data_IF_060665483513
#
_entry.id   IF_060665483513
#
_cell.length_a   1.000
_cell.length_b   1.000
_cell.length_c   1.000
_cell.angle_alpha   90.00
_cell.angle_beta   90.00
_cell.angle_gamma   90.00
#
_symmetry.space_group_name_H-M   'P 1'
#
loop_
_entity.id
_entity.type
_entity.pdbx_description
1 polymer ?
#
# COMPACT_ATOMS: atom_id res chain seq x y z
N UNK A 1 37.81 -84.55 6.94
CA UNK A 1 38.42 -84.73 5.34
C UNK A 1 37.24 -83.73 4.54
N UNK A 2 37.74 -83.02 3.79
CA UNK A 2 37.42 -81.97 2.56
C UNK A 2 35.70 -81.39 2.10
N UNK A 3 36.05 -80.60 2.46
CA UNK A 3 35.59 -79.28 1.43
C UNK A 3 34.91 -79.58 0.06
N UNK A 4 33.83 -78.66 -0.63
CA UNK A 4 33.38 -78.30 -2.19
C UNK A 4 31.82 -78.28 -1.68
N UNK A 5 31.11 -77.06 -1.91
CA UNK A 5 31.52 -76.14 -2.93
C UNK A 5 30.36 -74.91 -2.96
N UNK A 6 30.42 -73.50 -3.20
CA UNK A 6 29.75 -72.53 -3.54
C UNK A 6 29.25 -72.47 -4.42
N UNK A 7 27.97 -71.62 -4.42
CA UNK A 7 27.13 -70.93 -5.17
C UNK A 7 26.80 -69.54 -4.97
N UNK A 8 26.86 -68.04 -5.15
CA UNK A 8 26.40 -66.93 -4.86
C UNK A 8 25.17 -66.48 -5.58
N UNK A 9 24.20 -66.33 -4.72
CA UNK A 9 23.14 -65.58 -5.56
C UNK A 9 22.48 -63.98 -4.95
N UNK A 10 23.24 -63.09 -4.72
CA UNK A 10 22.40 -61.86 -4.63
C UNK A 10 21.15 -62.01 -5.14
N UNK A 11 20.30 -61.00 -4.54
CA UNK A 11 18.98 -60.78 -5.01
C UNK A 11 18.97 -59.73 -3.86
N UNK A 12 19.44 -58.24 -4.75
CA UNK A 12 19.16 -57.03 -4.73
C UNK A 12 17.68 -56.51 -3.95
N UNK A 13 16.95 -56.22 -2.47
CA UNK A 13 15.83 -56.14 -1.94
C UNK A 13 16.03 -54.31 -2.60
N UNK A 14 15.03 -54.07 -3.59
CA UNK A 14 15.09 -52.52 -3.56
C UNK A 14 14.14 -52.12 -3.12
N UNK A 15 14.61 -51.64 -2.05
CA UNK A 15 14.11 -49.95 -1.21
C UNK A 15 13.72 -48.92 -1.94
N UNK A 16 12.92 -48.86 -3.00
CA UNK A 16 12.12 -47.55 -3.58
C UNK A 16 11.76 -46.77 -2.40
N UNK A 17 12.72 -46.08 -1.63
CA UNK A 17 12.13 -44.49 -1.04
C UNK A 17 13.51 -43.23 -1.31
N UNK A 18 12.47 -42.36 -1.12
CA UNK A 18 13.47 -41.13 -1.92
C UNK A 18 13.54 -40.77 -3.30
N UNK A 19 12.81 -40.29 -4.18
CA UNK A 19 12.90 -39.63 -4.90
C UNK A 19 11.69 -38.83 -5.38
N UNK A 20 11.23 -38.13 -3.98
CA UNK A 20 10.39 -37.20 -4.38
C UNK A 20 10.21 -35.74 -3.77
N UNK A 21 11.41 -35.04 -4.20
CA UNK A 21 11.59 -33.26 -3.62
C UNK A 21 10.15 -32.53 -4.15
N UNK A 22 9.11 -32.47 -2.51
CA UNK A 22 8.05 -31.77 -2.80
C UNK A 22 8.69 -30.13 -3.07
N UNK A 23 8.15 -29.20 -3.94
CA UNK A 23 8.63 -28.28 -4.10
C UNK A 23 7.29 -27.41 -2.80
N UNK A 24 7.24 -27.80 -1.70
CA UNK A 24 6.13 -26.85 -0.48
C UNK A 24 7.35 -25.64 -0.34
N UNK A 25 7.27 -24.72 -1.25
CA UNK A 25 7.78 -23.56 -0.60
C UNK A 25 6.71 -22.80 0.75
N UNK A 26 6.95 -23.34 1.76
CA UNK A 26 6.25 -22.60 2.63
C UNK A 26 7.15 -21.97 3.14
N UNK A 27 6.72 -20.96 4.13
CA UNK A 27 7.33 -19.48 4.83
C UNK A 27 8.48 -18.93 3.87
N UNK A 28 8.26 -17.25 3.88
CA UNK A 28 9.41 -16.86 3.73
C UNK A 28 10.35 -17.04 4.99
N UNK A 29 11.59 -17.56 4.83
CA UNK A 29 12.58 -17.99 5.93
C UNK A 29 13.11 -17.03 5.86
N UNK A 30 13.53 -16.68 7.12
CA UNK A 30 13.83 -15.69 8.09
C UNK A 30 15.90 -15.76 7.29
N UNK A 31 15.92 -14.75 6.02
CA UNK A 31 17.16 -14.45 5.92
C UNK A 31 17.81 -13.30 6.91
N UNK A 32 19.19 -13.00 7.37
CA UNK A 32 19.61 -12.06 8.16
C UNK A 32 19.76 -10.88 7.82
N UNK A 33 18.90 -9.75 8.10
CA UNK A 33 19.20 -8.44 7.39
C UNK A 33 20.44 -7.77 7.79
N UNK A 34 20.43 -6.74 6.34
CA UNK A 34 21.44 -6.10 6.30
C UNK A 34 22.13 -5.64 7.57
N UNK A 35 23.41 -5.42 7.84
CA UNK A 35 23.71 -4.22 9.39
C UNK A 35 22.76 -3.37 9.31
N UNK A 36 22.65 -2.60 8.39
CA UNK A 36 21.89 -1.64 8.57
C UNK A 36 20.31 -1.58 7.58
N UNK A 37 19.48 -1.69 8.45
CA UNK A 37 18.01 -2.01 7.63
C UNK A 37 17.51 -0.74 7.22
N UNK A 38 16.22 -0.19 6.58
CA UNK A 38 15.70 0.99 6.45
C UNK A 38 14.92 0.75 7.80
N UNK A 39 15.23 0.57 8.74
CA UNK A 39 14.98 0.43 10.17
C UNK A 39 15.06 1.77 11.06
N UNK A 40 15.50 2.98 10.46
CA UNK A 40 15.22 4.24 10.70
C UNK A 40 14.52 4.77 11.13
N UNK A 41 14.03 5.41 12.72
CA UNK A 41 13.06 6.10 12.90
C UNK A 41 13.76 7.07 13.87
N UNK A 42 13.40 8.45 13.40
CA UNK A 42 13.50 9.84 14.25
C UNK A 42 12.85 10.07 15.05
N UNK A 43 13.06 10.12 16.32
CA UNK A 43 12.48 10.24 17.39
C UNK A 43 12.62 11.91 17.57
N UNK A 44 11.52 12.67 17.87
CA UNK A 44 11.44 14.27 17.47
C UNK A 44 10.54 14.43 18.36
N UNK A 45 10.32 15.19 19.44
CA UNK A 45 9.35 15.18 20.28
C UNK A 45 8.87 16.69 20.61
N UNK A 46 7.77 17.27 20.15
CA UNK A 46 7.37 18.55 20.56
C UNK A 46 8.27 19.24 21.16
N UNK A 47 8.26 20.55 20.55
CA UNK A 47 9.00 21.52 21.86
C UNK A 47 8.46 21.36 22.60
N UNK A 48 8.97 21.38 23.90
CA UNK A 48 8.45 22.18 25.39
C UNK A 48 8.97 23.61 25.69
N UNK A 49 8.01 23.93 26.29
CA UNK A 49 8.11 25.80 26.09
C UNK A 49 8.64 26.42 26.53
N UNK A 50 9.83 26.04 27.59
CA UNK A 50 11.16 26.49 28.08
C UNK A 50 12.34 25.78 27.62
N UNK A 51 13.17 24.74 26.88
CA UNK A 51 13.96 24.02 26.78
C UNK A 51 14.85 24.31 25.98
N UNK A 52 16.06 23.88 26.30
CA UNK A 52 17.48 23.90 24.98
C UNK A 52 16.98 22.74 24.56
N UNK A 53 16.96 22.79 22.86
CA UNK A 53 16.74 21.73 22.01
C UNK A 53 17.68 21.24 21.97
N UNK A 54 18.00 19.50 22.29
CA UNK A 54 18.86 18.98 21.59
C UNK A 54 18.27 18.13 20.21
N UNK A 55 18.93 17.57 18.72
CA UNK A 55 19.11 17.17 17.90
C UNK A 55 18.31 15.92 18.09
N UNK A 56 17.03 15.30 16.95
CA UNK A 56 16.68 14.46 17.32
C UNK A 56 17.41 13.02 17.28
N UNK A 57 16.52 11.91 18.18
CA UNK A 57 17.50 10.83 17.93
C UNK A 57 17.13 10.03 16.76
N UNK A 58 17.91 9.40 16.45
CA UNK A 58 17.63 7.65 15.48
C UNK A 58 17.98 6.71 16.01
N UNK A 59 17.00 6.33 16.15
CA UNK A 59 16.44 4.87 16.79
C UNK A 59 16.25 3.81 15.46
N UNK A 60 17.27 3.08 16.06
CA UNK A 60 17.18 1.70 14.74
C UNK A 60 16.56 0.14 15.05
N UNK A 61 15.47 0.12 14.81
CA UNK A 61 14.37 -0.79 14.93
C UNK A 61 14.45 -2.20 15.34
N UNK A 62 14.90 -2.76 13.85
CA UNK A 62 15.72 -4.07 13.89
C UNK A 62 16.65 -4.31 14.65
N UNK A 63 17.78 -3.26 15.14
CA UNK A 63 18.91 -3.95 15.91
C UNK A 63 18.08 -3.79 17.19
N UNK A 64 17.14 -3.01 17.73
CA UNK A 64 16.65 -2.88 18.95
C UNK A 64 15.97 -4.12 19.63
N UNK A 65 15.10 -4.84 18.29
CA UNK A 65 14.39 -6.04 18.16
C UNK A 65 15.07 -6.76 17.92
N UNK A 66 16.39 -7.41 17.33
CA UNK A 66 17.08 -8.51 17.37
C UNK A 66 17.91 -8.67 19.10
N UNK A 67 18.42 -7.39 20.24
CA UNK A 67 18.74 -7.68 21.31
C UNK A 67 17.65 -8.04 21.98
N UNK A 68 16.47 -8.15 22.05
CA UNK A 68 15.19 -8.42 23.31
C UNK A 68 14.55 -9.79 22.43
N UNK A 69 15.33 -10.50 21.43
CA UNK A 69 15.12 -11.98 20.53
C UNK A 69 13.51 -11.52 19.92
N UNK A 70 13.08 -10.24 19.96
CA UNK A 70 11.27 -10.31 19.21
C UNK A 70 10.39 -10.11 19.86
N UNK A 71 10.59 -9.94 21.31
CA UNK A 71 10.14 -9.53 22.36
C UNK A 71 9.46 -8.15 22.22
N UNK A 72 8.22 -7.81 21.48
CA UNK A 72 7.60 -6.28 21.63
C UNK A 72 7.42 -6.07 22.69
N UNK A 73 6.78 -6.60 23.48
CA UNK A 73 6.74 -6.27 25.05
C UNK A 73 7.35 -5.46 26.00
N UNK A 74 8.78 -5.68 25.40
CA UNK A 74 9.62 -4.97 26.40
C UNK A 74 9.73 -3.29 25.76
N UNK A 75 9.43 -2.96 24.23
CA UNK A 75 9.23 -1.51 24.54
C UNK A 75 7.38 -1.13 24.29
N UNK A 76 6.57 -2.00 24.00
CA UNK A 76 5.09 -1.68 23.36
C UNK A 76 4.29 -2.17 24.55
N UNK A 77 3.56 -1.56 24.79
CA UNK A 77 2.00 -1.65 25.89
C UNK A 77 1.21 -2.78 25.13
N UNK A 78 0.99 -3.95 25.30
CA UNK A 78 0.03 -4.78 25.05
C UNK A 78 -1.40 -4.69 25.12
N UNK A 79 -1.74 -4.92 24.16
CA UNK A 79 -3.61 -4.76 24.33
C UNK A 79 -4.06 -5.31 23.09
N UNK A 80 -5.28 -6.04 23.53
CA UNK A 80 -6.29 -6.62 22.61
C UNK A 80 -5.49 -7.99 21.80
N UNK A 81 -4.75 -8.66 22.38
CA UNK A 81 -3.91 -9.21 21.82
C UNK A 81 -2.50 -9.25 20.55
N UNK A 82 -2.43 -7.59 20.54
CA UNK A 82 -1.48 -7.23 19.92
C UNK A 82 -0.36 -6.45 21.01
N UNK A 83 0.45 -5.73 20.29
CA UNK A 83 0.79 -4.25 21.09
C UNK A 83 0.73 -2.83 20.49
N UNK A 84 0.69 -1.92 20.89
CA UNK A 84 0.45 -0.48 20.78
C UNK A 84 1.98 -0.02 20.10
N UNK A 85 2.19 0.43 19.29
CA UNK A 85 3.21 0.28 18.38
C UNK A 85 3.67 1.95 18.81
N UNK A 86 3.35 2.68 19.80
CA UNK A 86 4.23 3.83 20.78
C UNK A 86 4.94 3.52 21.72
N UNK A 87 5.85 4.06 21.91
CA UNK A 87 6.95 3.06 22.66
C UNK A 87 6.85 3.64 24.54
N UNK A 88 6.51 2.60 25.03
CA UNK A 88 5.73 2.51 26.18
C UNK A 88 4.99 3.68 26.81
N UNK A 89 3.97 3.66 26.24
CA UNK A 89 2.46 4.57 26.09
C UNK A 89 1.22 3.81 24.93
N UNK A 90 0.19 4.40 25.60
CA UNK A 90 -0.96 4.01 25.24
C UNK A 90 -0.97 5.57 24.28
N UNK A 91 -2.68 6.43 25.56
CA UNK A 91 -2.63 7.87 25.19
C UNK A 91 -2.02 8.89 25.27
N UNK A 92 -0.93 8.78 26.56
CA UNK A 92 -0.32 10.00 26.92
C UNK A 92 0.66 10.33 25.96
N UNK A 93 0.18 11.59 25.79
CA UNK A 93 1.73 12.23 25.39
C UNK A 93 3.00 12.08 25.20
N UNK A 94 4.00 12.28 24.15
CA UNK A 94 5.31 11.91 24.57
C UNK A 94 6.06 12.88 25.15
N UNK A 95 7.20 12.17 26.71
CA UNK A 95 7.36 13.42 26.84
C UNK A 95 8.84 13.07 27.57
N UNK A 96 9.66 14.22 27.29
CA UNK A 96 11.03 13.49 27.58
C UNK A 96 11.55 12.49 28.74
N UNK A 97 10.87 12.67 29.84
CA UNK A 97 11.00 11.72 30.77
C UNK A 97 10.80 10.72 30.64
N UNK A 98 9.96 10.00 29.98
CA UNK A 98 9.47 8.84 29.75
C UNK A 98 10.65 8.12 28.53
N UNK A 99 11.15 8.69 27.58
CA UNK A 99 11.89 8.53 26.71
C UNK A 99 13.18 7.74 27.40
N UNK A 100 14.08 9.03 28.53
CA UNK A 100 14.96 9.01 28.87
C UNK A 100 14.71 7.48 30.20
N UNK A 101 13.47 7.73 31.19
CA UNK A 101 13.68 6.55 32.15
C UNK A 101 13.53 5.35 30.97
N UNK A 102 12.50 5.13 30.27
CA UNK A 102 12.62 3.98 29.14
C UNK A 102 14.18 3.26 28.54
N UNK A 103 14.29 4.23 27.96
CA UNK A 103 15.83 3.91 26.80
C UNK A 103 17.14 4.25 28.30
N UNK A 104 16.93 4.50 28.83
CA UNK A 104 18.42 4.42 29.73
C UNK A 104 18.49 3.56 30.66
N UNK A 105 17.51 2.82 31.50
CA UNK A 105 17.38 2.05 32.25
C UNK A 105 17.68 0.75 31.94
N UNK A 106 17.34 0.39 30.52
CA UNK A 106 17.58 -0.44 30.07
C UNK A 106 19.04 -0.85 29.36
N UNK A 107 19.44 0.38 28.95
CA UNK A 107 21.18 0.67 28.66
C UNK A 107 21.88 0.33 29.92
N UNK A 108 21.57 0.73 30.96
CA UNK A 108 22.33 0.61 32.31
C UNK A 108 22.15 -0.99 32.88
N UNK A 109 20.92 -1.63 32.68
CA UNK A 109 20.92 -2.32 32.72
C UNK A 109 22.00 -3.70 32.28
N UNK A 110 21.77 -3.18 30.93
CA UNK A 110 22.55 -4.12 30.20
C UNK A 110 23.98 -4.20 30.68
N UNK A 111 24.23 -2.72 30.47
CA UNK A 111 25.89 -2.57 31.13
C UNK A 111 26.37 -3.43 32.00
N UNK A 112 25.23 -2.95 33.34
CA UNK A 112 25.54 -3.60 34.58
C UNK A 112 25.99 -5.19 34.72
N UNK A 113 24.92 -5.84 33.33
CA UNK A 113 25.18 -7.01 33.43
C UNK A 113 26.62 -7.83 32.33
N UNK A 114 26.89 -6.80 31.96
CA UNK A 114 28.52 -6.99 31.00
C UNK A 114 28.07 -7.54 29.47
N UNK A 115 26.63 -6.96 29.00
CA UNK A 115 26.36 -6.94 27.79
C UNK A 115 26.22 -6.28 27.05
N UNK A 116 26.20 -6.45 26.02
CA UNK A 116 26.45 -5.17 24.57
C UNK A 116 25.31 -3.81 25.01
N UNK A 117 25.55 -3.00 24.84
CA UNK A 117 24.46 -2.08 25.61
C UNK A 117 24.23 -0.71 24.36
N UNK A 118 23.12 0.22 24.87
CA UNK A 118 23.38 1.32 24.45
C UNK A 118 23.90 2.60 24.57
N UNK A 119 23.82 3.87 24.60
CA UNK A 119 24.51 4.92 25.74
C UNK A 119 23.92 4.96 26.75
N UNK A 120 24.53 5.06 27.70
CA UNK A 120 23.83 5.30 28.99
C UNK A 120 23.82 7.21 29.28
N UNK A 121 23.61 7.37 31.04
CA UNK A 121 22.58 8.77 30.87
C UNK A 121 24.11 9.75 30.92
N UNK A 122 25.48 9.28 30.75
CA UNK A 122 26.76 10.39 30.66
C UNK A 122 26.82 10.56 29.25
N UNK A 123 26.60 9.85 27.66
CA UNK A 123 26.67 9.61 26.41
C UNK A 123 25.64 10.70 25.70
N UNK A 124 25.48 11.56 26.27
CA UNK A 124 23.72 12.55 25.14
C UNK A 124 24.17 12.67 23.53
N UNK A 125 25.12 12.70 23.42
CA UNK A 125 25.23 13.22 22.03
C UNK A 125 25.83 11.50 21.14
N UNK A 126 25.50 10.56 21.96
CA UNK A 126 25.53 9.01 21.28
C UNK A 126 24.05 8.69 21.13
N UNK A 127 22.94 9.63 21.10
CA UNK A 127 21.75 9.75 20.71
C UNK A 127 21.36 10.49 20.46
N UNK A 128 21.83 11.93 20.29
CA UNK A 128 21.15 13.01 20.12
C UNK A 128 22.17 13.65 18.84
N UNK A 129 21.64 13.77 17.80
CA UNK A 129 22.13 14.05 16.82
C UNK A 129 23.35 13.34 16.21
N UNK A 130 22.99 11.84 16.58
CA UNK A 130 24.28 10.81 16.41
C UNK A 130 23.75 10.12 14.58
N UNK A 131 25.19 10.75 14.29
CA UNK A 131 25.31 10.20 12.49
C UNK A 131 25.18 8.54 12.37
N UNK A 132 24.03 8.36 11.76
CA UNK A 132 24.02 6.63 11.21
C UNK A 132 24.76 6.22 9.90
N UNK A 133 25.22 5.16 9.32
CA UNK A 133 25.94 5.20 8.31
C UNK A 133 25.17 4.87 6.53
N UNK A 134 24.41 5.64 6.56
CA UNK A 134 23.19 5.33 5.37
C UNK A 134 22.63 4.12 5.15
N UNK A 135 21.53 3.59 4.45
CA UNK A 135 21.35 2.03 4.38
C UNK A 135 22.38 1.82 3.25
N UNK A 136 22.30 0.42 3.08
CA UNK A 136 23.16 -0.35 1.82
C UNK A 136 22.52 -0.06 0.56
N UNK A 137 23.14 0.23 -0.86
CA UNK A 137 22.32 0.41 -2.05
C UNK A 137 21.41 -1.31 -2.20
N UNK A 138 19.96 -0.68 -2.29
CA UNK A 138 18.99 -1.62 -2.20
C UNK A 138 18.47 -2.10 -0.72
N UNK A 139 18.93 -1.47 0.19
CA UNK A 139 18.47 -1.96 1.67
C UNK A 139 17.58 -0.73 1.79
N UNK A 140 17.89 -0.07 0.97
CA UNK A 140 16.96 1.97 1.18
C UNK A 140 15.37 2.03 1.26
N UNK A 141 14.41 3.17 2.25
CA UNK A 141 13.33 2.68 2.88
C UNK A 141 12.68 3.07 1.40
N UNK A 142 11.47 2.30 0.91
CA UNK A 142 10.49 2.58 0.17
C UNK A 142 9.17 2.50 0.61
N UNK A 143 8.29 3.24 0.14
CA UNK A 143 7.09 2.99 0.53
C UNK A 143 5.95 2.05 -0.23
N UNK A 144 5.62 0.93 0.69
CA UNK A 144 4.97 -0.21 0.12
C UNK A 144 3.60 -0.24 -0.86
N UNK A 145 3.64 -0.36 -1.67
CA UNK A 145 2.43 0.04 -2.86
C UNK A 145 1.68 -1.55 -2.70
N UNK A 146 0.23 -1.25 -2.12
CA UNK A 146 -0.80 -2.19 -2.26
C UNK A 146 -1.40 -2.34 -3.62
N UNK A 147 -1.05 -2.92 -4.39
CA UNK A 147 -1.75 -3.12 -5.74
C UNK A 147 -3.14 -4.55 -5.96
N UNK A 148 -3.46 -4.45 -6.87
CA UNK A 148 -4.81 -5.36 -7.04
C UNK A 148 -4.13 -6.78 -6.87
N UNK A 149 -3.11 -7.36 -6.59
CA UNK A 149 -2.58 -8.71 -6.08
C UNK A 149 -2.66 -8.68 -4.75
N UNK A 150 -1.62 -8.11 -4.52
CA UNK A 150 -1.67 -7.85 -3.51
C UNK A 150 -2.81 -7.54 -1.92
N UNK A 151 -3.62 -6.61 -2.65
CA UNK A 151 -5.09 -6.66 -2.19
C UNK A 151 -5.89 -8.02 -2.34
N UNK A 152 -5.69 -8.55 -3.72
CA UNK A 152 -6.96 -9.48 -3.90
C UNK A 152 -6.49 -11.04 -2.83
N UNK A 153 -4.95 -10.90 -2.45
CA UNK A 153 -3.84 -12.12 -1.71
C UNK A 153 -4.81 -11.59 0.14
N UNK A 154 -5.54 -10.24 0.48
CA UNK A 154 -5.85 -10.60 1.66
C UNK A 154 -7.33 -10.61 1.43
N UNK A 155 -8.19 -9.99 0.44
CA UNK A 155 -9.25 -10.50 0.26
C UNK A 155 -10.03 -11.76 0.45
N UNK A 156 -9.10 -12.85 -0.27
CA UNK A 156 -8.99 -14.31 -0.67
C UNK A 156 -8.72 -14.74 0.98
N UNK A 157 -8.22 -14.48 1.98
CA UNK A 157 -7.51 -14.79 3.02
C UNK A 157 -8.24 -15.41 3.57
N UNK A 158 -8.62 -16.93 4.01
CA UNK A 158 -9.44 -17.37 4.65
C UNK A 158 -9.24 -17.31 6.30
N UNK A 159 -7.70 -16.32 7.04
CA UNK A 159 -7.24 -16.03 8.39
C UNK A 159 -7.78 -14.57 8.34
N UNK A 160 -8.39 -13.79 7.52
CA UNK A 160 -8.68 -12.75 7.55
C UNK A 160 -10.38 -12.82 7.14
N UNK A 161 -11.04 -12.61 8.54
CA UNK A 161 -12.86 -13.11 8.49
C UNK A 161 -13.42 -11.25 9.13
N UNK A 162 -15.06 -11.33 8.38
CA UNK A 162 -15.47 -10.04 8.56
C UNK A 162 -15.59 -9.70 10.09
N UNK A 163 -15.46 -8.97 10.91
CA UNK A 163 -15.68 -8.91 12.66
C UNK A 163 -17.61 -9.19 12.78
N UNK A 164 -17.86 -9.07 12.31
CA UNK A 164 -19.75 -8.56 12.34
C UNK A 164 -20.26 -9.51 11.89
N UNK A 165 -20.00 -10.21 10.62
CA UNK A 165 -20.06 -11.56 10.06
C UNK A 165 -19.44 -12.48 9.37
N UNK A 166 -19.36 -13.40 10.42
CA UNK A 166 -18.03 -14.29 9.72
C UNK A 166 -18.20 -15.35 8.25
N UNK A 167 -19.91 -15.41 8.44
CA UNK A 167 -20.04 -16.28 7.13
C UNK A 167 -20.56 -15.00 5.72
N UNK A 168 -20.06 -13.68 5.90
CA UNK A 168 -20.16 -12.95 4.87
C UNK A 168 -19.18 -13.57 3.30
N UNK A 169 -19.37 -13.51 2.43
CA UNK A 169 -19.11 -14.08 1.29
C UNK A 169 -17.38 -12.70 0.99
N UNK A 170 -16.81 -11.75 1.96
CA UNK A 170 -15.72 -11.10 1.67
C UNK A 170 -16.11 -10.55 3.02
N UNK A 171 -14.43 -10.23 2.95
CA UNK A 171 -13.61 -9.64 4.27
C UNK A 171 -13.33 -8.50 4.24
N UNK A 172 -14.46 -6.92 3.27
CA UNK A 172 -14.24 -5.79 3.65
C UNK A 172 -14.16 -5.14 4.65
N UNK A 173 -15.17 -5.90 5.39
CA UNK A 173 -15.04 -4.86 7.06
C UNK A 173 -14.36 -5.45 8.06
N UNK A 174 -13.63 -6.10 7.54
CA UNK A 174 -12.20 -6.59 8.32
C UNK A 174 -11.50 -5.42 8.93
N UNK A 175 -11.29 -4.36 7.17
CA UNK A 175 -10.17 -3.35 7.28
C UNK A 175 -10.80 -2.02 7.07
N UNK A 176 -11.90 -1.97 6.11
CA UNK A 176 -12.37 -0.91 5.36
C UNK A 176 -13.39 -0.20 6.62
N UNK A 177 -13.44 0.71 6.58
CA UNK A 177 -14.76 1.58 7.60
C UNK A 177 -14.48 3.54 6.93
N UNK A 178 -15.75 3.81 7.25
CA UNK A 178 -15.99 5.58 7.29
C UNK A 178 -16.24 5.95 8.57
N UNK A 179 -16.42 7.07 8.91
CA UNK A 179 -16.88 7.88 9.77
C UNK A 179 -18.30 8.00 9.10
N UNK A 180 -19.44 7.93 10.60
CA UNK A 180 -20.38 8.36 10.53
C UNK A 180 -20.48 9.39 11.15
N UNK A 181 -20.97 10.44 11.22
CA UNK A 181 -20.94 12.00 11.61
C UNK A 181 -22.80 11.79 12.34
N UNK A 182 -23.55 11.06 12.16
CA UNK A 182 -25.03 10.78 12.72
C UNK A 182 -24.72 10.31 14.18
N UNK A 183 -23.75 8.95 13.42
CA UNK A 183 -23.47 8.55 14.76
C UNK A 183 -22.30 8.57 15.60
N UNK A 184 -21.53 9.32 14.93
CA UNK A 184 -20.55 9.97 15.57
C UNK A 184 -19.42 9.08 15.72
N UNK A 185 -19.64 7.96 14.80
CA UNK A 185 -18.56 6.97 15.26
C UNK A 185 -18.17 5.91 14.04
N UNK A 186 -17.10 5.17 14.01
CA UNK A 186 -16.32 4.48 12.70
C UNK A 186 -17.82 3.44 12.34
N UNK A 187 -18.21 3.14 11.03
CA UNK A 187 -18.97 2.25 10.65
C UNK A 187 -18.38 1.82 9.49
N UNK A 188 -19.13 0.30 8.97
CA UNK A 188 -18.74 -0.38 8.08
C UNK A 188 -19.99 -0.30 7.16
N UNK A 189 -19.73 0.07 5.54
CA UNK A 189 -20.56 -0.43 4.84
C UNK A 189 -20.43 -0.40 3.63
N UNK A 190 -20.94 -1.75 2.99
CA UNK A 190 -20.67 -2.35 1.39
C UNK A 190 -20.86 -1.31 0.25
N UNK A 191 -19.30 -1.08 -0.43
CA UNK A 191 -19.36 -0.06 -1.77
C UNK A 191 -18.96 0.81 -1.39
N UNK A 192 -18.45 1.31 -0.12
CA UNK A 192 -17.97 2.85 0.33
C UNK A 192 -16.26 2.37 0.68
N UNK A 193 -16.01 1.30 0.29
CA UNK A 193 -14.36 1.10 0.43
C UNK A 193 -13.46 1.87 -0.43
N UNK A 194 -12.67 2.05 0.54
CA UNK A 194 -11.78 3.09 -0.78
C UNK A 194 -10.14 2.92 0.23
N UNK A 195 -9.45 3.82 -0.04
CA UNK A 195 -7.75 3.82 -0.13
C UNK A 195 -7.53 4.48 1.28
N UNK A 196 -6.78 3.99 2.03
CA UNK A 196 -6.76 4.58 3.72
C UNK A 196 -6.44 6.37 3.18
N UNK A 197 -5.18 6.12 2.01
CA UNK A 197 -4.48 7.51 2.04
C UNK A 197 -5.88 8.68 1.95
N UNK A 198 -7.09 8.45 0.75
CA UNK A 198 -8.33 9.62 0.70
C UNK A 198 -8.53 10.22 2.54
N UNK A 199 -8.75 9.41 3.56
CA UNK A 199 -8.51 9.75 4.58
C UNK A 199 -7.45 10.31 5.57
N UNK A 200 -6.93 8.99 5.56
CA UNK A 200 -5.42 8.86 6.76
C UNK A 200 -4.00 10.00 5.67
N UNK A 201 -4.07 11.44 5.76
CA UNK A 201 -3.03 12.01 5.33
C UNK A 201 -1.79 11.51 6.04
N UNK A 202 -0.82 12.29 5.32
CA UNK A 202 0.96 12.53 5.59
C UNK A 202 0.77 12.51 7.65
N UNK A 203 0.10 13.44 7.96
CA UNK A 203 -0.24 14.32 9.30
C UNK A 203 -1.34 13.98 9.83
N UNK A 204 -1.25 13.81 10.99
CA UNK A 204 -3.15 13.33 11.81
C UNK A 204 -3.44 15.13 11.68
N UNK A 205 -4.84 15.20 11.22
CA UNK A 205 -6.01 16.04 10.94
C UNK A 205 -7.35 15.61 11.57
N UNK A 206 -8.10 16.93 12.06
CA UNK A 206 -9.10 16.28 12.72
C UNK A 206 -9.91 14.77 13.24
N UNK A 207 -8.83 14.43 14.36
CA UNK A 207 -8.83 13.31 14.66
C UNK A 207 -8.96 12.42 13.98
N UNK A 208 -8.30 12.43 12.74
CA UNK A 208 -7.69 11.28 12.13
C UNK A 208 -6.67 10.81 11.75
N UNK A 209 -6.28 9.66 12.55
CA UNK A 209 -4.51 9.51 12.29
C UNK A 209 -3.93 9.38 10.87
N UNK A 210 -2.44 9.37 11.23
CA UNK A 210 -1.71 9.84 10.00
C UNK A 210 -1.55 8.69 9.43
N UNK A 211 -1.46 8.58 7.55
CA UNK A 211 -1.33 6.72 7.11
C UNK A 211 -0.68 5.98 7.58
N UNK A 212 0.95 6.91 8.44
CA UNK A 212 1.55 5.78 8.86
C UNK A 212 0.92 5.35 10.02
N UNK A 213 1.10 5.87 10.61
CA UNK A 213 -0.13 5.19 12.17
C UNK A 213 -1.05 4.17 11.85
N UNK A 214 -1.79 4.52 11.18
CA UNK A 214 -3.44 3.65 10.75
C UNK A 214 -2.80 2.47 9.95
N UNK A 215 -1.97 2.51 9.23
CA UNK A 215 -1.27 1.41 8.41
C UNK A 215 -0.57 0.58 9.22
N UNK A 216 0.53 0.96 10.24
CA UNK A 216 0.95 0.43 10.95
C UNK A 216 0.30 -0.36 12.48
N UNK A 217 -0.53 0.47 12.82
CA UNK A 217 -1.82 0.05 13.56
C UNK A 217 -2.87 -1.29 12.99
N UNK A 218 -3.28 -1.20 11.92
CA UNK A 218 -3.67 -1.96 11.19
C UNK A 218 -3.11 -3.22 10.37
N UNK A 219 -2.14 -2.93 9.89
CA UNK A 219 -1.72 -4.02 8.98
C UNK A 219 -0.55 -4.66 10.36
N UNK A 220 0.49 -4.05 10.43
CA UNK A 220 0.89 -4.97 11.61
C UNK A 220 0.57 -5.90 12.71
N UNK A 221 -0.17 -5.08 13.24
CA UNK A 221 -1.02 -5.81 14.76
C UNK A 221 -1.74 -6.84 13.93
N UNK A 222 -2.37 -6.80 12.88
CA UNK A 222 -3.09 -7.80 12.22
C UNK A 222 -1.53 -9.01 11.91
N UNK A 223 -1.27 -9.10 11.14
CA UNK A 223 0.10 -9.76 10.77
C UNK A 223 0.58 -10.66 11.96
N UNK A 224 0.85 -9.83 13.21
CA UNK A 224 1.57 -9.72 14.21
C UNK A 224 0.46 -10.96 15.09
N UNK A 225 -0.61 -10.27 15.20
CA UNK A 225 -2.00 -11.30 15.67
C UNK A 225 -1.59 -13.37 14.91
N UNK A 226 -1.74 -12.64 13.60
CA UNK A 226 -1.53 -14.31 13.08
C UNK A 226 -0.53 -15.02 13.21
N UNK A 227 0.72 -14.22 13.35
CA UNK A 227 1.69 -15.06 13.22
C UNK A 227 1.84 -15.18 14.89
N UNK A 228 1.42 -14.78 15.73
CA UNK A 228 1.76 -15.68 17.57
C UNK A 228 0.22 -16.73 17.38
N UNK A 229 -0.46 -16.65 16.28
CA UNK A 229 -1.48 -17.56 16.20
C UNK A 229 -0.89 -18.59 15.31
N UNK A 230 0.40 -18.92 14.65
CA UNK A 230 1.32 -19.54 13.77
C UNK A 230 0.46 -19.83 12.59
N UNK A 231 -0.48 -18.68 12.59
CA UNK A 231 -1.06 -18.90 10.75
C UNK A 231 -0.25 -17.85 10.06
N UNK A 232 -0.24 -18.43 8.78
CA UNK A 232 0.07 -17.82 7.36
C UNK A 232 -0.19 -16.32 7.77
N UNK A 233 1.23 -15.20 7.49
CA UNK A 233 0.75 -13.61 7.82
C UNK A 233 1.80 -13.10 7.02
N UNK A 234 1.33 -11.64 6.60
CA UNK A 234 2.49 -11.08 6.13
C UNK A 234 3.81 -10.65 7.08
N UNK A 235 4.30 -9.60 6.68
CA UNK A 235 5.65 -9.42 7.02
C UNK A 235 5.17 -8.28 8.48
N UNK A 236 5.99 -8.74 9.65
CA UNK A 236 5.59 -8.05 10.99
C UNK A 236 7.60 -7.08 11.14
N UNK A 237 8.40 -6.78 10.25
CA UNK A 237 9.57 -6.32 10.44
C UNK A 237 9.68 -5.11 9.61
N UNK A 238 9.79 -4.24 9.97
CA UNK A 238 10.40 -2.87 8.74
C UNK A 238 11.49 -2.92 7.68
N UNK A 239 12.00 -3.89 7.39
CA UNK A 239 12.82 -4.44 6.02
C UNK A 239 11.88 -5.61 5.08
N UNK A 240 11.16 -5.79 6.03
CA UNK A 240 9.56 -6.65 5.27
C UNK A 240 8.52 -6.15 4.13
N UNK A 241 8.48 -4.79 5.10
CA UNK A 241 7.42 -4.10 3.92
C UNK A 241 8.14 -3.04 3.44
N UNK A 242 9.35 -2.23 3.94
CA UNK A 242 9.81 -1.33 3.39
C UNK A 242 10.99 -0.94 2.55
N UNK A 243 11.53 -2.91 2.63
CA UNK A 243 13.17 -2.36 1.71
C UNK A 243 12.89 -1.67 0.20
N UNK A 244 14.08 -1.48 -0.24
CA UNK A 244 13.89 -1.82 -2.29
C UNK A 244 13.65 -2.83 -2.75
N UNK A 245 12.73 -2.99 -3.39
CA UNK A 245 12.72 -4.16 -4.33
C UNK A 245 11.05 -5.17 -3.48
N UNK A 246 11.34 -5.01 -2.46
CA UNK A 246 10.84 -6.20 -1.47
C UNK A 246 9.24 -6.91 -1.89
N UNK A 247 8.49 -5.08 -2.54
CA UNK A 247 7.16 -5.75 -3.62
C UNK A 247 7.61 -6.94 -4.82
N UNK A 248 8.83 -7.00 -5.28
CA UNK A 248 9.26 -7.87 -6.46
C UNK A 248 9.17 -8.84 -6.28
N UNK A 249 9.68 -9.63 -4.30
CA UNK A 249 9.75 -11.01 -4.23
C UNK A 249 8.31 -11.59 -3.30
N UNK A 250 7.32 -9.89 -2.75
CA UNK A 250 5.98 -10.81 -2.44
C UNK A 250 5.37 -11.54 -3.67
N UNK A 251 3.99 -12.55 -3.05
CA UNK A 251 3.50 -13.47 -3.79
C UNK A 251 2.72 -12.32 -5.01
N UNK A 252 3.05 -12.99 -6.25
CA UNK A 252 1.72 -12.05 -6.94
C UNK A 252 0.70 -12.84 -7.72
N UNK A 253 -0.36 -12.39 -7.70
CA UNK A 253 -1.38 -13.19 -8.36
C UNK A 253 -1.76 -12.77 -9.29
N UNK A 254 -1.30 -13.33 -10.76
CA UNK A 254 -1.68 -12.57 -12.03
C UNK A 254 -2.74 -12.75 -12.59
N UNK A 255 -3.56 -11.79 -13.08
CA UNK A 255 -4.68 -11.40 -13.63
C UNK A 255 -5.73 -11.63 -12.24
N UNK A 256 -5.61 -11.15 -11.22
CA UNK A 256 -6.22 -10.82 -9.79
C UNK A 256 -7.60 -10.99 -10.34
N UNK A 257 -8.74 -11.83 -10.00
CA UNK A 257 -10.12 -10.88 -9.96
C UNK A 257 -10.50 -9.84 -9.54
N UNK A 258 -11.20 -9.00 -10.34
CA UNK A 258 -11.84 -7.68 -10.49
C UNK A 258 -12.42 -7.61 -9.39
N UNK A 259 -11.88 -6.15 -8.40
CA UNK A 259 -12.37 -5.96 -7.11
C UNK A 259 -13.87 -5.56 -7.43
N UNK A 260 -14.95 -6.02 -6.91
CA UNK A 260 -16.53 -5.41 -7.24
C UNK A 260 -16.40 -4.43 -6.06
N UNK A 261 -16.77 -3.28 -6.40
CA UNK A 261 -16.97 -1.87 -5.46
C UNK A 261 -18.42 -1.46 -6.35
N UNK A 262 -19.24 -1.85 -7.46
CA UNK A 262 -20.22 -1.39 -7.91
C UNK A 262 -19.90 -0.62 -8.89
N UNK A 263 -18.88 -0.18 -9.09
CA UNK A 263 -18.09 0.54 -10.39
C UNK A 263 -18.71 0.06 -11.45
N UNK A 264 -19.05 0.92 -12.48
CA UNK A 264 -19.76 0.90 -13.64
C UNK A 264 -18.33 0.25 -14.84
N UNK A 265 -19.33 -0.25 -15.98
CA UNK A 265 -18.19 -1.29 -16.76
C UNK A 265 -17.60 0.00 -17.75
N UNK A 266 -18.41 0.51 -18.09
CA UNK A 266 -18.06 2.07 -19.25
C UNK A 266 -18.53 3.24 -18.30
N UNK A 267 -17.99 4.60 -18.84
CA UNK A 267 -18.29 5.49 -18.45
C UNK A 267 -18.66 6.41 -19.49
N UNK A 268 -19.72 7.38 -19.39
CA UNK A 268 -19.82 8.53 -20.77
C UNK A 268 -19.18 9.83 -20.14
N UNK A 269 -18.59 10.10 -20.10
CA UNK A 269 -17.34 11.25 -19.76
C UNK A 269 -18.08 12.72 -20.40
N UNK A 270 -18.40 13.87 -19.76
CA UNK A 270 -18.62 14.69 -20.54
C UNK A 270 -18.12 15.65 -19.79
N UNK A 271 -18.08 17.04 -20.33
CA UNK A 271 -17.35 18.04 -20.61
C UNK A 271 -18.39 19.12 -19.34
N UNK A 272 -18.76 18.98 -18.84
CA UNK A 272 -19.89 19.18 -17.67
C UNK A 272 -20.38 18.81 -16.48
N UNK A 273 -20.73 19.48 -15.77
CA UNK A 273 -21.39 19.42 -14.20
C UNK A 273 -22.63 19.00 -14.92
N UNK A 274 -23.72 18.47 -13.92
CA UNK A 274 -25.30 18.31 -14.27
C UNK A 274 -25.63 19.96 -14.28
N UNK A 275 -25.03 21.09 -14.11
CA UNK A 275 -25.50 22.07 -14.18
C UNK A 275 -26.11 22.50 -15.42
N UNK A 276 -27.35 23.66 -15.15
CA UNK A 276 -27.67 24.15 -16.63
C UNK A 276 -26.79 25.13 -17.26
N UNK A 277 -25.71 25.19 -17.06
CA UNK A 277 -24.63 26.33 -17.91
C UNK A 277 -24.36 25.63 -18.99
N UNK A 278 -24.69 26.85 -20.16
CA UNK A 278 -24.75 26.37 -21.34
C UNK A 278 -22.86 26.42 -21.71
N UNK A 279 -22.53 26.08 -21.09
CA UNK A 279 -20.80 25.92 -21.10
C UNK A 279 -20.32 25.06 -22.26
N UNK A 280 -20.10 25.75 -23.54
CA UNK A 280 -19.80 25.01 -24.84
C UNK A 280 -19.27 24.10 -25.11
N UNK A 281 -19.67 22.94 -24.99
CA UNK A 281 -19.37 21.85 -25.41
C UNK A 281 -17.85 21.75 -26.70
N UNK A 282 -16.59 22.25 -26.35
CA UNK A 282 -15.97 22.23 -27.57
C UNK A 282 -15.37 21.26 -28.19
N UNK A 283 -15.65 19.82 -27.26
CA UNK A 283 -15.63 18.72 -27.67
C UNK A 283 -16.72 17.83 -27.85
N UNK A 284 -16.74 16.73 -28.39
CA UNK A 284 -17.47 14.96 -27.88
C UNK A 284 -17.45 14.36 -26.87
N UNK A 285 -17.91 14.15 -26.42
CA UNK A 285 -18.30 13.25 -25.11
C UNK A 285 -16.96 12.20 -25.37
N UNK A 286 -16.78 11.44 -24.23
CA UNK A 286 -15.55 10.20 -24.41
C UNK A 286 -16.46 9.26 -23.73
N UNK A 287 -16.68 8.16 -24.54
CA UNK A 287 -16.90 6.95 -24.02
C UNK A 287 -15.75 6.19 -23.48
N UNK A 288 -15.62 5.73 -21.90
CA UNK A 288 -14.58 5.30 -21.26
C UNK A 288 -15.27 4.12 -21.40
N UNK A 289 -14.22 2.91 -21.52
CA UNK A 289 -14.31 1.31 -20.97
C UNK A 289 -13.16 1.48 -19.56
N UNK A 290 -13.68 1.55 -18.16
CA UNK A 290 -13.73 1.33 -16.94
C UNK A 290 -12.87 0.05 -17.11
N UNK A 291 -13.58 -0.83 -16.85
CA UNK A 291 -13.51 -2.55 -16.50
C UNK A 291 -12.11 -2.87 -17.20
N UNK A 292 -12.00 -2.19 -18.71
CA UNK A 292 -10.33 -2.53 -18.95
C UNK A 292 -9.45 -1.57 -18.48
N UNK A 293 -9.60 -0.56 -17.75
CA UNK A 293 -8.80 -0.07 -17.64
C UNK A 293 -8.22 -0.56 -15.99
N UNK A 294 -9.44 -1.12 -15.32
CA UNK A 294 -9.50 -1.61 -13.90
C UNK A 294 -8.22 -3.10 -14.58
N UNK A 295 -8.32 -3.46 -15.35
CA UNK A 295 -7.72 -4.54 -15.93
C UNK A 295 -6.24 -4.33 -16.01
N UNK A 296 -5.80 -3.21 -16.98
CA UNK A 296 -4.40 -2.54 -17.06
C UNK A 296 -3.79 -1.82 -15.79
N UNK A 297 -4.52 -1.34 -15.35
CA UNK A 297 -3.32 -0.35 -13.75
C UNK A 297 -3.54 -1.31 -12.92
N UNK A 298 -2.35 -0.80 -12.06
CA UNK A 298 -2.02 -1.76 -10.87
C UNK A 298 -2.92 -1.41 -9.97
N UNK A 299 -3.53 -0.01 -9.69
CA UNK A 299 -5.05 0.11 -8.42
C UNK A 299 -5.49 0.91 -9.36
N UNK A 300 -6.69 1.44 -8.30
CA UNK A 300 -7.70 2.65 -8.80
C UNK A 300 -6.96 3.84 -8.25
N UNK A 301 -6.04 4.21 -7.34
CA UNK A 301 -5.42 5.16 -6.88
C UNK A 301 -4.43 5.94 -8.46
N UNK A 302 -4.18 4.78 -9.04
CA UNK A 302 -3.42 5.78 -10.61
C UNK A 302 -4.67 6.89 -11.06
N UNK A 303 -5.60 6.77 -11.14
CA UNK A 303 -6.26 7.79 -11.69
C UNK A 303 -7.48 8.53 -10.40
N UNK A 304 -7.73 7.97 -9.58
CA UNK A 304 -8.72 7.98 -8.32
C UNK A 304 -7.78 8.70 -7.53
N UNK A 305 -6.95 9.45 -7.75
CA UNK A 305 -5.38 9.94 -6.33
C UNK A 305 -6.04 10.85 -5.34
N UNK A 306 -7.07 11.33 -5.21
CA UNK A 306 -7.92 11.65 -3.87
C UNK A 306 -9.28 11.37 -3.35
N UNK A 307 -9.99 11.00 -4.32
CA UNK A 307 -10.94 9.84 -3.71
C UNK A 307 -11.61 8.86 -5.16
N UNK A 308 -12.78 8.05 -5.09
CA UNK A 308 -13.18 7.17 -5.62
C UNK A 308 -14.43 8.25 -6.68
N UNK A 309 -14.26 9.41 -6.30
CA UNK A 309 -15.30 10.07 -6.99
C UNK A 309 -15.56 10.43 -8.40
N UNK A 310 -16.59 10.95 -9.14
CA UNK A 310 -15.81 11.69 -10.05
C UNK A 310 -14.75 12.48 -10.80
N UNK A 311 -14.04 12.99 -11.62
CA UNK A 311 -13.25 13.87 -11.62
C UNK A 311 -13.99 15.00 -11.60
N UNK A 312 -15.13 15.35 -12.33
CA UNK A 312 -15.68 16.33 -12.68
C UNK A 312 -16.48 16.97 -11.00
N UNK A 313 -16.38 16.41 -10.01
CA UNK A 313 -16.66 17.06 -9.08
C UNK A 313 -15.35 17.86 -8.07
N UNK A 314 -13.81 17.40 -8.58
CA UNK A 314 -13.20 18.63 -8.94
C UNK A 314 -12.37 19.35 -9.76
N UNK A 315 -12.35 18.39 -10.90
CA UNK A 315 -12.30 18.87 -12.25
C UNK A 315 -12.72 19.25 -13.23
N UNK A 316 -13.28 20.93 -12.86
CA UNK A 316 -14.68 21.55 -13.86
C UNK A 316 -14.17 21.96 -15.49
N UNK A 317 -14.55 22.27 -15.93
CA UNK A 317 -14.20 23.21 -17.19
C UNK A 317 -13.30 24.43 -16.80
N UNK A 318 -13.93 24.96 -15.86
CA UNK A 318 -13.23 26.46 -15.53
C UNK A 318 -12.19 26.09 -14.49
N UNK A 319 -12.34 24.94 -13.96
CA UNK A 319 -11.41 24.93 -12.41
C UNK A 319 -12.15 25.25 -11.24
N UNK A 320 -12.09 24.53 -10.24
CA UNK A 320 -12.75 24.61 -8.44
C UNK A 320 -11.33 24.71 -7.74
N UNK A 321 -12.12 25.04 -6.71
CA UNK A 321 -10.76 25.17 -5.71
C UNK A 321 -10.88 23.67 -5.55
N UNK A 322 -11.62 22.99 -5.19
CA UNK A 322 -11.32 21.59 -4.48
C UNK A 322 -10.44 20.75 -5.37
N UNK A 323 -10.48 20.99 -7.17
CA UNK A 323 -9.29 20.55 -8.04
C UNK A 323 -8.00 21.41 -8.00
N UNK A 324 -7.63 22.32 -6.87
CA UNK A 324 -6.38 23.26 -6.94
C UNK A 324 -6.50 24.13 -8.07
N UNK A 325 -7.45 24.31 -8.72
CA UNK A 325 -8.14 25.24 -9.93
C UNK A 325 -7.80 24.65 -11.26
N UNK A 326 -7.28 23.17 -11.51
CA UNK A 326 -6.67 22.00 -12.27
C UNK A 326 -8.18 21.67 -13.15
N UNK A 327 -8.13 22.74 -14.35
CA UNK A 327 -9.42 22.38 -15.34
C UNK A 327 -9.44 20.77 -15.77
N UNK A 328 -10.34 20.33 -16.22
CA UNK A 328 -11.06 19.60 -17.20
C UNK A 328 -9.97 18.62 -17.88
N UNK A 329 -9.87 19.75 -19.06
CA UNK A 329 -8.83 19.73 -20.12
C UNK A 329 -7.51 19.39 -19.60
N UNK A 330 -6.98 19.67 -18.31
CA UNK A 330 -5.40 19.32 -17.93
C UNK A 330 -5.62 18.23 -17.08
N UNK A 331 -6.56 18.28 -16.44
CA UNK A 331 -6.21 16.59 -15.80
C UNK A 331 -6.90 15.23 -16.77
N UNK A 332 -7.57 15.69 -17.83
CA UNK A 332 -7.27 14.71 -18.70
C UNK A 332 -6.00 14.72 -20.41
N UNK A 333 -5.57 15.54 -20.08
CA UNK A 333 -4.46 15.54 -20.97
C UNK A 333 -3.12 15.96 -20.86
N UNK A 334 -3.06 16.10 -19.41
CA UNK A 334 -1.34 15.98 -18.83
C UNK A 334 -0.26 15.41 -18.87
N UNK A 335 0.65 15.73 -20.35
CA UNK A 335 1.42 14.42 -20.43
C UNK A 335 2.58 13.98 -19.69
N UNK A 336 2.96 14.69 -18.58
CA UNK A 336 3.50 13.82 -17.65
C UNK A 336 2.58 13.58 -16.69
N UNK A 337 1.25 13.41 -16.38
CA UNK A 337 0.76 13.04 -14.86
C UNK A 337 0.12 11.94 -15.42
N UNK A 338 0.59 10.86 -14.80
CA UNK A 338 -0.15 9.26 -14.55
C UNK A 338 -1.70 9.53 -14.81
N UNK A 339 -2.17 10.21 -13.65
CA UNK A 339 -3.85 10.07 -13.76
C UNK A 339 -4.29 10.88 -14.71
N UNK A 340 -3.98 11.11 -15.97
CA UNK A 340 -4.38 11.90 -17.07
C UNK A 340 -4.38 10.56 -18.23
N UNK A 341 -5.28 10.57 -19.14
CA UNK A 341 -5.54 9.46 -20.13
C UNK A 341 -3.99 9.46 -21.02
N UNK A 342 -3.48 11.28 -21.11
CA UNK A 342 -2.47 11.40 -21.95
C UNK A 342 -1.19 11.16 -21.55
N UNK A 343 -0.94 11.18 -20.21
CA UNK A 343 0.01 11.51 -19.65
C UNK A 343 0.50 9.44 -19.14
N UNK A 344 -0.74 8.83 -18.83
CA UNK A 344 -0.71 7.21 -18.46
C UNK A 344 0.02 6.95 -20.20
N UNK A 345 -1.24 7.09 -21.06
CA UNK A 345 -0.53 6.35 -22.46
C UNK A 345 1.19 6.83 -22.79
N UNK A 346 1.07 8.11 -22.50
CA UNK A 346 2.59 8.47 -23.07
C UNK A 346 3.54 7.16 -21.85
N UNK A 347 3.43 6.93 -20.61
CA UNK A 347 4.37 6.35 -19.72
C UNK A 347 4.65 4.93 -20.47
N UNK A 348 3.16 4.65 -20.97
CA UNK A 348 2.74 3.30 -21.38
C UNK A 348 3.83 3.18 -23.11
N UNK A 349 3.65 3.97 -23.13
CA UNK A 349 4.89 3.91 -24.79
C UNK A 349 6.84 4.23 -24.48
N UNK A 350 6.89 4.17 -23.26
CA UNK A 350 8.17 3.87 -22.77
C UNK A 350 8.41 2.31 -22.48
N UNK A 351 7.73 1.70 -22.67
CA UNK A 351 8.14 0.16 -22.49
C UNK A 351 8.94 -0.22 -23.66
N UNK A 352 10.00 -1.37 -23.42
CA UNK A 352 10.64 -1.75 -23.97
C UNK A 352 10.20 -2.44 -25.67
N UNK A 353 9.29 -2.40 -25.89
CA UNK A 353 8.00 -3.45 -27.12
C UNK A 353 7.56 -1.97 -27.62
N UNK A 354 7.40 -0.66 -27.19
CA UNK A 354 6.97 0.54 -28.13
C UNK A 354 8.17 1.56 -27.95
N UNK A 355 9.12 1.81 -26.88
CA UNK A 355 10.05 2.86 -27.07
C UNK A 355 11.03 3.25 -28.30
N UNK A 356 11.11 2.24 -29.03
CA UNK A 356 12.09 1.92 -30.41
C UNK A 356 11.53 2.99 -31.04
N UNK A 357 10.25 3.17 -31.66
CA UNK A 357 9.55 4.11 -32.52
C UNK A 357 8.92 5.28 -31.94
N UNK A 358 8.43 5.47 -30.47
CA UNK A 358 7.77 6.34 -29.81
C UNK A 358 8.69 7.86 -29.40
N UNK A 359 10.79 6.59 -29.44
CA UNK A 359 11.27 8.19 -28.62
C UNK A 359 12.14 8.56 -29.77
N UNK A 360 11.91 8.25 -30.93
CA UNK A 360 12.33 8.84 -32.13
C UNK A 360 11.30 9.97 -33.05
N UNK A 361 9.91 9.66 -32.41
CA UNK A 361 9.10 10.40 -32.89
C UNK A 361 9.18 12.06 -32.18
N UNK A 362 9.03 12.84 -33.01
CA UNK A 362 9.18 13.90 -32.59
C UNK A 362 7.58 14.23 -31.71
N UNK A 363 7.64 14.35 -30.32
CA UNK A 363 6.32 14.51 -29.12
C UNK A 363 5.39 15.59 -30.27
N UNK A 364 4.46 15.85 -31.45
CA UNK A 364 3.66 17.03 -31.96
C UNK A 364 2.70 17.14 -31.00
N UNK A 365 1.70 18.36 -31.16
CA UNK A 365 0.97 18.61 -30.24
C UNK A 365 -0.40 17.95 -31.23
N UNK A 366 -1.45 17.66 -30.29
CA UNK A 366 -2.31 16.68 -30.76
C UNK A 366 -3.15 16.81 -32.14
N UNK A 367 -3.45 16.25 -32.44
CA UNK A 367 -3.59 16.23 -34.32
C UNK A 367 -5.34 15.87 -34.11
N UNK A 368 -6.22 16.18 -35.27
CA UNK A 368 -7.75 15.93 -35.49
C UNK A 368 -7.55 14.31 -35.16
N UNK A 369 -6.96 13.90 -35.47
CA UNK A 369 -6.94 12.10 -35.82
C UNK A 369 -7.17 11.61 -34.18
N UNK A 370 -5.56 12.14 -33.61
CA UNK A 370 -5.64 11.39 -31.89
C UNK A 370 -6.83 12.15 -31.72
N UNK A 371 -7.44 13.32 -31.48
CA UNK A 371 -8.64 13.59 -30.87
C UNK A 371 -9.95 12.69 -30.89
N UNK A 372 -9.70 12.09 -32.28
CA UNK A 372 -11.50 11.33 -32.35
C UNK A 372 -11.12 9.81 -32.16
N UNK A 373 -9.52 9.80 -31.55
CA UNK A 373 -9.92 8.20 -30.88
C UNK A 373 -10.37 8.20 -29.64
N UNK A 374 -10.55 9.16 -28.49
CA UNK A 374 -11.12 9.21 -27.41
C UNK A 374 -12.92 10.46 -27.29
N UNK A 375 -12.75 11.47 -28.28
CA UNK A 375 -13.91 12.34 -28.91
C UNK A 375 -14.85 11.83 -29.69
N UNK A 376 -14.82 10.48 -29.95
CA UNK A 376 -15.98 9.51 -30.18
C UNK A 376 -17.12 9.76 -30.80
N UNK A 377 -17.78 10.18 -29.73
CA UNK A 377 -19.26 10.11 -29.92
C UNK A 377 -19.94 11.86 -30.35
N UNK A 378 -20.98 11.52 -31.66
CA UNK A 378 -21.05 13.04 -32.09
C UNK A 378 -22.52 13.32 -31.45
N UNK A 379 -22.98 12.27 -30.33
CA UNK A 379 -24.31 12.84 -30.18
C UNK A 379 -23.99 13.49 -28.63
N UNK A 380 -24.08 15.10 -28.56
CA UNK A 380 -23.65 15.87 -27.76
C UNK A 380 -25.48 16.10 -26.72
N UNK A 381 -26.24 15.46 -27.59
CA UNK A 381 -27.83 15.78 -27.04
C UNK A 381 -27.87 14.56 -25.38
N UNK A 382 -27.16 13.76 -25.24
CA UNK A 382 -26.70 12.66 -24.43
C UNK A 382 -26.47 13.72 -23.40
N UNK A 383 -26.04 14.46 -23.06
CA UNK A 383 -25.27 15.34 -22.69
C UNK A 383 -25.89 15.35 -20.91
N UNK A 384 -27.10 15.51 -21.19
CA UNK A 384 -27.76 16.40 -20.01
C UNK A 384 -29.03 15.52 -19.15
N UNK A 385 -28.95 13.98 -19.57
CA UNK A 385 -29.73 13.08 -19.26
C UNK A 385 -29.14 11.64 -18.96
N UNK A 386 -28.85 11.49 -17.59
CA UNK A 386 -28.05 10.68 -17.06
C UNK A 386 -28.62 9.00 -17.26
N UNK A 387 -29.68 8.75 -17.49
CA UNK A 387 -30.21 7.75 -18.21
C UNK A 387 -29.49 7.42 -19.57
N UNK A 388 -29.79 8.48 -20.58
CA UNK A 388 -29.04 8.20 -21.79
C UNK A 388 -27.29 7.75 -21.19
N UNK A 389 -26.81 8.68 -20.76
CA UNK A 389 -25.38 8.58 -20.44
C UNK A 389 -25.08 7.05 -20.15
N UNK A 390 -25.87 6.66 -19.05
CA UNK A 390 -25.58 5.15 -18.77
C UNK A 390 -25.87 4.23 -19.69
N UNK A 391 -27.07 4.13 -20.13
CA UNK A 391 -27.59 3.30 -21.79
C UNK A 391 -26.71 3.68 -23.04
N UNK A 392 -25.85 4.57 -23.16
CA UNK A 392 -24.81 4.65 -24.38
C UNK A 392 -23.37 3.99 -23.97
N UNK A 393 -23.02 3.83 -22.39
CA UNK A 393 -21.61 3.26 -21.97
C UNK A 393 -22.39 1.63 -21.82
N UNK A 394 -23.28 1.05 -21.77
CA UNK A 394 -23.82 -0.57 -21.44
C UNK A 394 -23.94 -0.64 -22.61
N UNK A 395 -24.66 -0.02 -24.03
CA UNK A 395 -24.22 0.10 -25.07
C UNK A 395 -22.74 -0.48 -26.00
N UNK A 396 -21.70 0.45 -25.40
CA UNK A 396 -20.34 0.07 -25.56
C UNK A 396 -19.69 -1.06 -25.10
N UNK A 397 -20.02 -1.48 -23.80
CA UNK A 397 -19.44 -2.37 -23.36
C UNK A 397 -20.11 -3.64 -24.55
N UNK A 398 -21.40 -4.09 -24.85
CA UNK A 398 -22.14 -4.94 -25.24
C UNK A 398 -21.63 -4.90 -26.88
N UNK A 399 -20.93 -3.95 -27.25
CA UNK A 399 -20.46 -4.42 -29.04
C UNK A 399 -19.06 -4.29 -28.88
N UNK A 400 -18.10 -4.29 -27.73
CA UNK A 400 -16.81 -4.70 -27.58
C UNK A 400 -16.91 -6.30 -27.00
N UNK A 401 -17.56 -6.88 -26.30
CA UNK A 401 -17.98 -8.23 -26.00
C UNK A 401 -17.95 -9.08 -27.33
#
# INVERSE_FOLDING_TARGET
>A
MAKRIACLWIVATGVIFFLFPFPGQTAFEKETGPAFPPDRIMINLPQESQGNEMPPVVFLHGRHNESVEGDCTRCHVQKDQTVVFKFQRTDQPASMDLYHDNCIVCHEQQKDAGQTSGPTTAQCRSCHGATVPDPLPGTQWEKINFDRSLHYIHEVSDHIVSPDNPSAPDNCNACHHRYDEAQQRIVTERGTESACIYCHKEVETDGVRSIRDASHDACVACHLTKKNQEKKAGPVECYGCHRAGVRAEMPVVPDAPRMKRNQPDAVFMTGGTTGKDNAVYRMSPVVFDHKQHETAAASCRVCHHESLESCSQCHTPAGDEKGGFVRLEQAMHAQTESASCVGCHAQETRKTDCAGCHDLMPRPRMTENSCQVCHNDPNRTVVHDPEMQKMRADTFVSAAS
#
